data_IF_469136244603
#
_entry.id   IF_469136244603
#
_cell.length_a   1.000
_cell.length_b   1.000
_cell.length_c   1.000
_cell.angle_alpha   90.00
_cell.angle_beta   90.00
_cell.angle_gamma   90.00
#
_symmetry.space_group_name_H-M   'P 1'
#
loop_
_entity.id
_entity.type
_entity.pdbx_description
1 polymer ?
#
# COMPACT_ATOMS: atom_id res chain seq x y z
N UNK A 1 -67.04 13.98 -67.88
CA UNK A 1 -66.75 14.21 -66.74
C UNK A 1 -66.04 12.93 -66.41
N UNK A 2 -64.76 12.66 -66.10
CA UNK A 2 -64.37 11.65 -65.55
C UNK A 2 -63.32 11.43 -64.44
N UNK A 3 -63.21 11.44 -63.11
CA UNK A 3 -62.43 11.71 -62.49
C UNK A 3 -61.87 10.31 -62.40
N UNK A 4 -60.50 10.25 -62.49
CA UNK A 4 -59.41 9.31 -62.46
C UNK A 4 -59.24 9.05 -60.83
N UNK A 5 -59.06 7.59 -60.39
CA UNK A 5 -58.51 7.46 -58.92
C UNK A 5 -56.58 7.03 -59.32
N UNK A 6 -56.19 7.41 -59.29
CA UNK A 6 -55.01 6.51 -59.40
C UNK A 6 -54.48 6.13 -57.93
N UNK A 7 -54.27 4.59 -58.49
CA UNK A 7 -53.56 3.53 -57.48
C UNK A 7 -52.31 3.60 -56.89
N UNK A 8 -51.78 4.26 -55.70
CA UNK A 8 -50.60 4.17 -55.29
C UNK A 8 -50.13 2.89 -55.11
N UNK A 9 -48.97 2.24 -55.96
CA UNK A 9 -48.60 1.30 -55.83
C UNK A 9 -47.30 0.99 -54.34
N UNK A 10 -48.06 -0.03 -53.49
CA UNK A 10 -46.90 0.11 -52.23
C UNK A 10 -46.00 -0.81 -53.07
N UNK A 11 -44.96 -0.41 -52.70
CA UNK A 11 -43.67 -0.89 -52.43
C UNK A 11 -43.40 -1.84 -52.02
N UNK A 12 -42.52 -3.02 -51.88
CA UNK A 12 -42.37 -4.38 -50.72
C UNK A 12 -41.02 -3.60 -50.13
N UNK A 13 -41.31 -3.46 -48.96
CA UNK A 13 -40.05 -3.54 -47.94
C UNK A 13 -39.63 -4.55 -47.72
N UNK A 14 -38.02 -3.84 -47.78
CA UNK A 14 -36.63 -4.60 -47.54
C UNK A 14 -36.82 -5.48 -46.59
N UNK A 15 -36.48 -6.78 -46.40
CA UNK A 15 -36.31 -7.58 -45.11
C UNK A 15 -35.20 -7.00 -43.95
N UNK A 16 -35.81 -6.97 -42.95
CA UNK A 16 -34.80 -6.45 -41.74
C UNK A 16 -33.68 -7.27 -41.53
N UNK A 17 -32.32 -6.72 -41.39
CA UNK A 17 -31.09 -7.44 -40.77
C UNK A 17 -31.44 -8.59 -39.93
N UNK A 18 -30.59 -9.19 -39.99
CA UNK A 18 -30.98 -10.72 -39.37
C UNK A 18 -29.88 -10.28 -38.47
N UNK A 19 -30.15 -9.97 -36.77
CA UNK A 19 -29.31 -9.78 -36.08
C UNK A 19 -28.03 -11.25 -35.87
N UNK A 20 -26.85 -10.79 -35.93
CA UNK A 20 -25.68 -11.76 -35.29
C UNK A 20 -25.66 -11.99 -33.91
N UNK A 21 -25.74 -13.25 -33.36
CA UNK A 21 -26.11 -13.30 -31.94
C UNK A 21 -24.55 -12.83 -31.33
N UNK A 22 -24.50 -11.90 -30.21
CA UNK A 22 -23.57 -11.15 -29.64
C UNK A 22 -22.57 -11.95 -29.20
N UNK A 23 -21.01 -11.69 -29.29
CA UNK A 23 -20.38 -12.33 -29.00
C UNK A 23 -20.30 -12.98 -28.06
N UNK A 24 -20.35 -14.29 -27.35
CA UNK A 24 -20.22 -14.83 -26.16
C UNK A 24 -18.82 -14.57 -25.23
N UNK A 25 -18.99 -13.79 -24.03
CA UNK A 25 -17.85 -12.78 -23.48
C UNK A 25 -17.08 -14.76 -22.82
N UNK A 26 -15.60 -14.68 -22.95
CA UNK A 26 -14.56 -16.03 -22.55
C UNK A 26 -14.85 -15.60 -21.28
N UNK A 27 -15.43 -16.49 -20.25
CA UNK A 27 -15.43 -16.73 -18.55
C UNK A 27 -14.15 -15.66 -18.03
N UNK A 28 -14.30 -15.11 -17.50
CA UNK A 28 -13.44 -14.08 -16.64
C UNK A 28 -12.00 -15.29 -16.67
N UNK A 29 -10.68 -14.82 -16.79
CA UNK A 29 -9.46 -15.49 -16.18
C UNK A 29 -9.60 -15.20 -14.91
N UNK A 30 -9.24 -16.70 -14.35
CA UNK A 30 -9.00 -16.27 -12.71
C UNK A 30 -7.80 -15.38 -11.70
N UNK A 31 -8.52 -14.78 -11.15
CA UNK A 31 -7.34 -13.73 -10.47
C UNK A 31 -5.65 -14.56 -10.27
N UNK A 32 -4.89 -13.85 -11.07
CA UNK A 32 -3.75 -13.98 -10.88
C UNK A 32 -3.43 -14.24 -9.46
N UNK A 33 -2.61 -15.03 -9.05
CA UNK A 33 -2.09 -15.14 -7.59
C UNK A 33 -1.23 -13.69 -7.22
N UNK A 34 -1.71 -13.40 -5.90
CA UNK A 34 -1.12 -12.19 -5.60
C UNK A 34 0.65 -12.33 -5.89
N UNK A 35 1.65 -11.16 -6.08
CA UNK A 35 2.86 -11.65 -5.97
C UNK A 35 3.35 -12.09 -4.77
N UNK A 36 4.40 -13.20 -4.54
CA UNK A 36 5.38 -13.06 -3.49
C UNK A 36 6.53 -12.84 -3.45
N UNK A 37 7.17 -12.46 -2.71
CA UNK A 37 9.08 -12.37 -2.85
C UNK A 37 9.31 -13.31 -3.14
N UNK A 38 11.26 -13.52 -3.28
CA UNK A 38 11.97 -14.83 -3.62
C UNK A 38 11.97 -15.42 -2.76
N UNK A 39 12.14 -16.48 -2.32
CA UNK A 39 12.19 -17.55 -1.18
C UNK A 39 13.54 -16.91 -0.51
N UNK A 40 14.17 -16.25 -1.25
CA UNK A 40 15.49 -15.93 -0.49
C UNK A 40 15.15 -14.85 0.64
N UNK A 41 14.44 -14.31 0.14
CA UNK A 41 14.17 -12.35 0.87
C UNK A 41 13.22 -12.61 1.79
N UNK A 42 12.08 -14.02 1.31
CA UNK A 42 11.26 -14.44 2.78
C UNK A 42 11.74 -14.89 3.77
N UNK A 43 12.72 -15.46 3.49
CA UNK A 43 13.58 -16.40 4.94
C UNK A 43 14.79 -15.10 5.35
N UNK A 44 15.18 -14.16 4.71
CA UNK A 44 15.77 -12.90 5.46
C UNK A 44 14.71 -12.02 5.90
N UNK A 45 13.62 -12.18 5.34
CA UNK A 45 12.52 -11.32 6.40
C UNK A 45 12.24 -12.19 7.91
N UNK A 46 12.07 -13.19 7.67
CA UNK A 46 11.57 -14.32 9.05
C UNK A 46 12.91 -13.60 9.54
N UNK A 47 13.97 -13.98 9.53
CA UNK A 47 15.63 -14.12 10.27
C UNK A 47 15.45 -12.56 10.79
N UNK A 48 15.09 -11.56 10.59
CA UNK A 48 15.80 -10.07 10.30
C UNK A 48 14.71 -10.04 11.68
N UNK A 49 15.34 -8.90 12.65
CA UNK A 49 14.29 -8.47 13.70
C UNK A 49 13.41 -7.83 13.51
N UNK A 50 12.44 -7.75 14.21
CA UNK A 50 11.49 -6.91 13.94
C UNK A 50 9.93 -7.27 14.14
N UNK A 51 9.09 -6.56 14.48
CA UNK A 51 7.61 -6.87 14.69
C UNK A 51 6.46 -7.53 13.94
N UNK A 52 6.74 -7.41 12.23
CA UNK A 52 5.56 -7.23 11.44
C UNK A 52 5.73 -8.76 11.00
N UNK A 53 4.45 -9.60 11.01
CA UNK A 53 3.83 -11.10 10.81
C UNK A 53 4.42 -11.39 9.35
N UNK A 54 4.24 -12.89 9.05
CA UNK A 54 4.80 -13.08 7.92
C UNK A 54 3.86 -12.51 6.94
N UNK A 55 2.37 -12.67 7.27
CA UNK A 55 1.25 -12.48 6.31
C UNK A 55 0.83 -10.98 6.21
N UNK A 56 1.09 -10.24 6.83
CA UNK A 56 1.44 -8.84 6.92
C UNK A 56 2.65 -8.00 6.09
N UNK A 57 3.83 -8.81 6.30
CA UNK A 57 4.86 -8.22 5.08
C UNK A 57 4.46 -8.74 3.76
N UNK A 58 3.77 -10.08 3.61
CA UNK A 58 3.43 -10.34 2.36
C UNK A 58 2.54 -9.44 1.98
N UNK A 59 1.17 -8.59 2.36
CA UNK A 59 0.46 -7.96 2.11
C UNK A 59 0.83 -6.40 1.91
N UNK A 60 2.63 -6.26 2.35
CA UNK A 60 2.78 -4.89 2.51
C UNK A 60 3.91 -5.00 0.87
N UNK A 61 4.40 -6.29 1.04
CA UNK A 61 5.45 -6.95 -0.14
C UNK A 61 4.32 -6.77 -1.54
N UNK A 62 2.92 -7.05 -1.55
CA UNK A 62 1.99 -7.32 -3.02
C UNK A 62 1.94 -5.34 -3.06
N UNK A 63 1.26 -4.63 -2.02
CA UNK A 63 1.02 -3.61 -1.93
C UNK A 63 2.41 -3.05 -2.70
N UNK A 64 3.61 -2.72 -2.22
CA UNK A 64 5.56 -2.51 -2.74
C UNK A 64 5.04 -2.64 -4.31
N UNK A 65 4.90 -3.87 -4.17
CA UNK A 65 5.10 -3.99 -6.18
C UNK A 65 3.81 -3.51 -6.87
N UNK A 66 2.70 -3.45 -6.42
CA UNK A 66 1.53 -2.25 -7.20
C UNK A 66 2.09 -1.01 -6.92
N UNK A 67 2.66 -0.42 -6.02
CA UNK A 67 3.04 1.04 -6.55
C UNK A 67 4.09 1.85 -6.58
N UNK A 68 4.89 0.37 -7.22
CA UNK A 68 6.72 0.13 -8.07
C UNK A 68 6.36 0.23 -9.10
N UNK A 69 5.25 0.14 -9.93
CA UNK A 69 4.41 0.48 -11.47
C UNK A 69 4.88 1.81 -12.13
N UNK A 70 4.61 2.56 -10.21
CA UNK A 70 4.39 4.74 -11.10
C UNK A 70 5.59 4.66 -11.08
N UNK A 71 6.54 3.93 -11.32
CA UNK A 71 8.30 4.23 -11.07
C UNK A 71 8.60 5.54 -10.32
N UNK A 72 8.19 5.64 -9.39
CA UNK A 72 8.53 6.53 -8.34
C UNK A 72 8.64 5.45 -6.92
N UNK A 73 9.52 6.31 -6.26
CA UNK A 73 10.47 5.46 -4.86
C UNK A 73 9.05 5.34 -3.99
N UNK A 74 9.85 4.10 -3.01
CA UNK A 74 8.80 3.05 -2.36
C UNK A 74 9.58 4.19 -0.98
N UNK A 75 8.52 4.54 0.05
CA UNK A 75 9.25 5.24 1.11
C UNK A 75 8.54 4.46 2.70
N UNK A 76 9.59 4.39 3.33
CA UNK A 76 9.18 3.87 4.79
C UNK A 76 9.36 4.49 5.52
N UNK A 77 8.62 4.89 6.37
CA UNK A 77 9.14 5.72 8.17
C UNK A 77 9.05 4.50 9.11
N UNK A 78 9.65 4.51 10.20
CA UNK A 78 10.47 3.45 10.95
C UNK A 78 11.19 2.64 10.56
N UNK A 79 12.39 2.30 10.58
CA UNK A 79 13.35 0.92 9.53
C UNK A 79 13.41 -0.07 10.71
N UNK A 80 13.82 0.37 11.98
CA UNK A 80 14.35 -0.18 12.91
C UNK A 80 15.52 -1.61 12.51
N UNK A 81 15.42 -2.30 12.48
CA UNK A 81 16.48 -3.53 12.21
C UNK A 81 15.87 -4.04 10.37
N UNK A 82 15.43 -3.27 10.10
CA UNK A 82 14.91 -3.11 8.18
C UNK A 82 14.23 -4.96 8.04
N UNK A 83 13.76 -5.07 8.79
CA UNK A 83 12.75 -6.61 8.41
C UNK A 83 12.13 -6.29 7.18
N UNK A 84 10.85 -4.59 7.43
CA UNK A 84 9.99 -4.60 6.65
C UNK A 84 10.43 -4.02 5.03
N UNK A 85 11.57 -3.47 5.63
CA UNK A 85 12.61 -2.70 4.48
C UNK A 85 13.27 -3.56 3.42
N UNK A 86 13.74 -4.97 3.91
CA UNK A 86 13.47 -6.27 2.93
C UNK A 86 12.84 -6.29 1.53
N UNK A 87 11.52 -6.46 1.70
CA UNK A 87 10.20 -5.81 1.07
C UNK A 87 10.10 -5.34 0.52
N UNK A 88 10.01 -4.08 0.85
CA UNK A 88 9.88 -2.61 -0.20
C UNK A 88 11.04 -2.76 -1.29
N UNK A 89 12.73 -3.41 -0.49
CA UNK A 89 13.53 -3.24 -1.33
C UNK A 89 13.88 -3.96 -2.30
N UNK A 90 13.13 -5.64 -2.01
CA UNK A 90 12.83 -6.43 -2.97
C UNK A 90 11.72 -6.10 -4.33
N UNK A 91 10.47 -5.59 -3.77
CA UNK A 91 9.70 -4.99 -4.60
C UNK A 91 10.50 -3.88 -5.45
N UNK A 92 11.07 -2.77 -5.10
CA UNK A 92 11.82 -1.99 -5.71
C UNK A 92 12.97 -1.87 -6.75
N UNK A 93 13.39 -3.21 -6.11
CA UNK A 93 14.65 -3.87 -6.91
C UNK A 93 13.78 -4.44 -8.77
N UNK A 94 13.00 -5.33 -8.40
CA UNK A 94 12.31 -5.97 -9.40
C UNK A 94 11.74 -4.79 -10.44
N UNK A 95 11.00 -3.57 -10.21
CA UNK A 95 11.06 -2.65 -10.70
C UNK A 95 11.75 -1.43 -11.23
N UNK A 96 12.87 -1.58 -10.78
CA UNK A 96 14.07 -0.71 -11.18
C UNK A 96 14.11 0.86 -10.44
N UNK A 97 12.91 0.52 -9.50
CA UNK A 97 13.29 1.92 -8.64
C UNK A 97 14.04 1.57 -7.10
N UNK A 98 13.68 2.65 -6.10
CA UNK A 98 14.55 2.26 -4.83
C UNK A 98 13.36 2.15 -3.85
N UNK A 99 13.53 1.99 -2.74
CA UNK A 99 13.37 1.87 -1.64
C UNK A 99 14.04 3.25 -0.51
N UNK A 100 13.76 4.04 0.26
CA UNK A 100 13.83 5.03 0.88
C UNK A 100 13.68 4.94 2.30
N UNK A 101 14.52 4.30 3.04
CA UNK A 101 13.92 4.12 4.51
C UNK A 101 13.87 5.73 5.37
N UNK A 102 13.66 6.07 6.46
CA UNK A 102 13.84 7.07 7.69
C UNK A 102 13.40 6.80 8.58
N UNK A 103 14.57 6.69 9.70
CA UNK A 103 14.37 6.34 10.77
C UNK A 103 16.08 7.48 11.83
N UNK A 104 15.88 8.03 12.65
CA UNK A 104 16.28 8.00 13.76
C UNK A 104 17.56 7.00 14.18
N UNK A 105 17.07 5.38 14.84
CA UNK A 105 17.80 4.74 14.83
C UNK A 105 18.13 4.81 16.15
N UNK A 106 17.05 5.34 17.08
CA UNK A 106 17.47 5.30 18.62
C UNK A 106 15.97 5.03 19.32
N UNK A 107 15.53 4.37 18.49
CA UNK A 107 14.37 3.42 18.93
C UNK A 107 13.12 4.23 19.31
N UNK A 108 11.88 4.15 19.15
CA UNK A 108 10.41 4.69 19.78
C UNK A 108 11.06 4.49 21.73
N UNK A 109 9.43 5.04 22.00
CA UNK A 109 9.41 5.28 23.45
C UNK A 109 9.37 3.80 24.25
N UNK A 110 9.06 3.11 23.49
CA UNK A 110 8.16 1.73 23.79
C UNK A 110 9.49 0.72 23.80
N UNK A 111 10.74 1.31 23.21
CA UNK A 111 12.26 0.11 22.79
C UNK A 111 12.61 1.13 23.82
N UNK A 112 12.56 1.46 24.60
CA UNK A 112 13.86 2.49 26.46
C UNK A 112 13.95 1.53 26.85
N UNK A 113 14.71 1.06 27.60
CA UNK A 113 15.28 0.22 28.73
C UNK A 113 13.93 0.84 29.88
N UNK A 114 13.10 -0.37 30.23
CA UNK A 114 12.60 -0.47 31.38
C UNK A 114 10.84 -0.75 30.47
N UNK A 115 10.61 -0.74 28.87
CA UNK A 115 9.42 -1.06 28.36
C UNK A 115 9.72 -2.11 27.52
N UNK A 116 8.52 -2.82 27.11
CA UNK A 116 8.24 -4.06 27.02
C UNK A 116 9.37 -4.70 25.38
N UNK A 117 9.01 -3.86 24.42
CA UNK A 117 9.71 -4.19 23.42
C UNK A 117 11.55 -3.44 23.25
N UNK A 118 12.40 -3.20 24.48
CA UNK A 118 13.67 -3.38 25.04
C UNK A 118 14.41 -4.22 24.52
N UNK A 119 15.06 -4.58 23.70
CA UNK A 119 16.13 -5.13 23.09
C UNK A 119 17.64 -4.56 23.99
N UNK A 120 18.29 -4.92 24.44
CA UNK A 120 19.93 -4.82 25.23
C UNK A 120 20.42 -5.03 24.38
N UNK A 121 20.33 -6.06 23.04
CA UNK A 121 21.31 -6.60 22.46
C UNK A 121 21.30 -5.10 21.47
N UNK A 122 20.76 -4.39 20.67
CA UNK A 122 21.05 -3.10 20.18
C UNK A 122 21.27 -1.74 20.90
N UNK A 123 21.50 -2.01 22.24
CA UNK A 123 22.22 -0.84 23.05
C UNK A 123 23.47 -1.03 22.47
N UNK A 124 24.06 0.49 22.08
CA UNK A 124 25.22 0.92 22.14
C UNK A 124 26.07 0.65 23.44
N UNK A 125 27.40 -0.03 23.50
CA UNK A 125 28.30 0.08 24.56
C UNK A 125 28.63 1.46 24.88
N UNK A 126 29.42 2.29 23.66
CA UNK A 126 29.93 4.07 24.13
C UNK A 126 28.58 4.64 24.46
N UNK A 127 28.15 4.55 24.46
CA UNK A 127 27.07 5.64 24.33
C UNK A 127 25.40 5.13 25.30
N UNK A 128 25.61 3.98 25.61
CA UNK A 128 24.23 3.32 26.52
C UNK A 128 22.88 3.84 26.28
N UNK A 129 22.81 4.24 24.62
CA UNK A 129 21.72 4.56 23.84
C UNK A 129 21.23 3.32 22.70
N UNK A 130 19.87 2.82 22.50
CA UNK A 130 19.66 2.29 21.53
C UNK A 130 20.30 2.60 20.21
N UNK A 131 20.28 1.99 19.32
CA UNK A 131 21.16 2.39 18.01
C UNK A 131 21.13 0.90 17.27
N UNK A 132 19.76 0.52 16.40
CA UNK A 132 19.17 -0.67 15.68
C UNK A 132 20.54 -0.38 13.61
N UNK A 133 21.08 1.27 13.31
CA UNK A 133 21.60 0.99 12.24
C UNK A 133 22.66 -0.02 12.07
N UNK A 134 23.59 -0.39 12.84
CA UNK A 134 24.31 -1.38 12.71
C UNK A 134 24.20 -2.93 12.55
N UNK A 135 22.86 -2.79 12.88
CA UNK A 135 21.65 -4.41 12.65
C UNK A 135 21.32 -4.19 11.69
N UNK A 136 20.46 -2.93 11.34
CA UNK A 136 19.85 -2.58 9.71
C UNK A 136 20.79 -3.01 8.82
N UNK A 137 21.97 -2.16 8.23
CA UNK A 137 23.33 -2.77 7.72
C UNK A 137 23.65 -3.80 7.65
N UNK A 138 23.87 -4.79 8.44
CA UNK A 138 23.79 -6.42 8.15
C UNK A 138 22.71 -6.80 7.70
N UNK A 139 21.10 -6.97 8.11
CA UNK A 139 20.35 -7.07 7.20
C UNK A 139 20.58 -6.82 5.81
N UNK A 140 20.66 -5.41 5.12
CA UNK A 140 20.63 -5.55 4.09
C UNK A 140 21.46 -5.98 3.38
N UNK A 141 22.97 -5.96 4.07
CA UNK A 141 23.96 -6.59 3.37
C UNK A 141 23.75 -8.12 3.16
N UNK A 142 23.55 -9.10 4.27
CA UNK A 142 23.08 -9.99 4.15
C UNK A 142 21.81 -10.51 3.27
N UNK A 143 21.13 -9.51 2.98
CA UNK A 143 19.97 -10.15 1.97
C UNK A 143 20.64 -9.58 0.21
N UNK A 144 22.11 -9.13 0.11
CA UNK A 144 22.04 -8.17 -1.36
C UNK A 144 21.27 -7.34 -1.75
N UNK A 145 20.74 -6.13 -0.85
CA UNK A 145 19.50 -5.73 -1.23
C UNK A 145 20.22 -4.15 -1.11
N UNK A 146 21.62 -3.61 -0.21
CA UNK A 146 22.03 -2.44 -0.26
C UNK A 146 22.07 -1.47 -1.04
N UNK A 147 22.04 -1.84 -2.69
CA UNK A 147 22.25 -1.07 -3.26
C UNK A 147 20.87 -0.70 -4.16
N UNK A 148 19.35 -1.27 -3.62
CA UNK A 148 18.30 -1.30 -4.10
C UNK A 148 17.43 -0.01 -2.46
N UNK A 149 18.46 0.37 -1.18
CA UNK A 149 17.80 0.96 -0.55
C UNK A 149 18.97 2.70 -0.03
N UNK A 150 18.09 3.67 -0.11
CA UNK A 150 18.69 4.97 0.21
C UNK A 150 17.86 4.93 1.81
N UNK A 151 19.12 4.79 2.96
CA UNK A 151 18.57 4.99 4.25
C UNK A 151 18.85 6.11 4.43
N UNK A 152 18.31 6.89 5.15
CA UNK A 152 18.08 8.06 5.99
C UNK A 152 18.04 8.29 6.81
N UNK A 153 18.70 8.84 7.63
CA UNK A 153 19.18 8.67 9.03
C UNK A 153 18.56 10.34 10.00
N UNK A 154 17.61 10.03 10.35
CA UNK A 154 17.27 11.45 11.09
C UNK A 154 15.25 11.33 11.27
N UNK A 155 14.87 12.37 11.88
CA UNK A 155 13.31 12.38 12.57
C UNK A 155 12.83 12.37 11.03
N UNK A 156 11.66 11.74 11.04
CA UNK A 156 10.68 11.72 9.98
C UNK A 156 10.17 12.77 9.40
N UNK A 157 9.63 13.80 10.58
CA UNK A 157 9.11 15.31 10.32
C UNK A 157 10.03 16.24 9.45
N UNK A 158 11.78 16.53 10.31
CA UNK A 158 12.48 17.08 9.83
C UNK A 158 13.09 16.36 8.09
N UNK A 159 13.19 14.99 8.07
CA UNK A 159 13.90 14.71 6.50
C UNK A 159 12.08 15.35 5.71
N UNK A 160 11.29 14.94 6.62
CA UNK A 160 10.27 15.50 5.36
C UNK A 160 9.87 16.77 4.99
N UNK A 161 10.31 17.80 5.58
CA UNK A 161 10.70 19.20 5.21
C UNK A 161 11.91 19.33 4.02
N UNK A 162 12.72 18.63 3.96
CA UNK A 162 13.82 19.11 2.92
C UNK A 162 13.68 18.07 1.68
N UNK A 163 12.60 17.34 1.69
CA UNK A 163 12.13 16.12 1.02
C UNK A 163 11.65 16.45 -0.73
N UNK A 164 12.36 17.01 -1.46
CA UNK A 164 11.71 17.39 -3.13
C UNK A 164 10.72 16.93 -3.87
N UNK A 165 10.67 15.48 -3.62
CA UNK A 165 9.85 14.47 -5.06
C UNK A 165 8.62 13.75 -4.27
N UNK A 166 8.19 12.84 -5.38
CA UNK A 166 6.84 12.57 -4.96
C UNK A 166 7.24 11.10 -4.85
N UNK A 167 6.65 10.41 -4.16
CA UNK A 167 6.66 8.93 -3.80
C UNK A 167 5.45 8.15 -4.75
N UNK A 168 5.90 6.51 -4.50
CA UNK A 168 4.85 5.93 -5.57
C UNK A 168 3.80 5.15 -3.77
N UNK A 169 4.70 4.69 -2.80
CA UNK A 169 4.18 4.28 -1.79
C UNK A 169 4.45 5.20 -0.32
N UNK A 170 3.88 5.12 0.81
CA UNK A 170 4.09 5.86 1.77
C UNK A 170 3.87 4.51 2.74
N UNK A 171 4.93 3.62 3.28
CA UNK A 171 4.10 3.00 4.70
C UNK A 171 4.83 3.99 6.10
N UNK A 172 4.12 3.86 7.06
CA UNK A 172 4.12 4.44 8.24
C UNK A 172 4.42 3.33 9.23
N UNK A 173 5.22 2.99 9.95
CA UNK A 173 5.08 2.02 11.15
C UNK A 173 6.45 2.25 11.80
N UNK A 174 6.77 3.88 12.08
CA UNK A 174 7.18 4.33 13.31
C UNK A 174 6.46 4.75 14.49
N UNK A 175 6.75 5.92 15.49
CA UNK A 175 6.80 5.92 16.74
C UNK A 175 4.68 5.63 16.90
N UNK A 176 4.37 5.03 18.39
CA UNK A 176 2.91 4.84 18.68
C UNK A 176 2.39 6.06 19.15
N UNK A 177 3.24 7.20 19.05
CA UNK A 177 2.10 8.55 20.09
C UNK A 177 1.42 9.15 18.50
N UNK A 178 0.62 10.02 19.41
CA UNK A 178 0.05 11.06 18.44
C UNK A 178 0.45 12.05 17.80
N UNK A 179 2.10 12.22 18.47
CA UNK A 179 2.63 13.27 17.75
C UNK A 179 3.34 12.71 16.78
N UNK A 180 4.21 11.35 17.24
CA UNK A 180 4.58 10.97 15.67
C UNK A 180 3.89 10.52 14.61
N UNK A 181 2.59 9.99 14.92
CA UNK A 181 2.00 9.13 13.99
C UNK A 181 1.04 10.65 12.90
N UNK A 182 0.72 11.44 13.81
CA UNK A 182 0.18 12.77 12.15
C UNK A 182 1.49 13.51 12.17
N UNK A 183 2.77 13.43 12.79
CA UNK A 183 3.97 14.22 12.41
C UNK A 183 4.26 13.04 11.04
N UNK A 184 4.35 11.95 10.97
CA UNK A 184 4.64 11.58 10.09
C UNK A 184 3.66 11.00 8.65
N UNK A 185 2.38 11.22 9.21
CA UNK A 185 1.14 11.49 8.25
C UNK A 185 1.70 12.87 7.42
N UNK A 186 1.50 14.17 7.95
CA UNK A 186 1.49 14.97 7.69
C UNK A 186 2.78 15.47 6.75
N UNK A 187 3.77 15.21 7.25
CA UNK A 187 5.09 15.05 6.89
C UNK A 187 5.25 14.20 4.96
N UNK A 188 4.09 13.27 5.52
CA UNK A 188 4.49 12.19 3.97
C UNK A 188 3.55 12.38 2.80
N UNK A 189 2.34 12.03 3.71
CA UNK A 189 1.00 12.08 2.66
C UNK A 189 1.14 13.14 1.64
N UNK A 190 1.25 14.42 1.91
CA UNK A 190 1.41 15.58 0.75
C UNK A 190 2.36 14.80 -0.40
N UNK A 191 3.04 14.02 -0.14
CA UNK A 191 4.34 13.87 -1.25
C UNK A 191 4.07 12.32 -1.76
N UNK A 192 2.53 12.04 -1.82
CA UNK A 192 2.25 10.26 -2.34
C UNK A 192 1.56 11.00 -3.35
N UNK A 193 1.93 10.07 -4.88
CA UNK A 193 1.34 10.30 -5.64
C UNK A 193 -0.15 10.14 -6.07
N UNK A 194 -0.96 10.69 -6.95
CA UNK A 194 -2.08 10.13 -7.40
C UNK A 194 -1.69 8.84 -7.71
N UNK A 195 -2.89 7.85 -7.30
CA UNK A 195 -2.84 6.33 -7.51
C UNK A 195 -2.08 5.71 -7.32
N UNK A 196 -1.17 6.36 -6.16
CA UNK A 196 0.03 5.63 -5.09
C UNK A 196 -0.83 5.01 -3.84
N UNK A 197 -0.27 4.16 -3.12
CA UNK A 197 -0.37 3.59 -2.05
C UNK A 197 0.04 4.07 -0.72
N UNK A 198 -0.41 4.93 0.33
CA UNK A 198 -0.43 4.98 1.55
C UNK A 198 -0.43 3.89 2.69
N UNK A 199 0.22 2.75 3.28
CA UNK A 199 0.43 1.88 4.06
C UNK A 199 0.34 2.20 5.48
N UNK A 200 -0.26 2.02 6.14
CA UNK A 200 0.20 2.00 7.85
C UNK A 200 -0.33 0.35 8.66
N UNK A 201 0.82 0.72 9.85
CA UNK A 201 0.52 -0.73 10.72
C UNK A 201 0.13 -0.53 12.03
N UNK A 202 0.22 -1.37 12.37
CA UNK A 202 -0.75 -1.30 13.91
C UNK A 202 -2.00 -0.56 13.88
N UNK A 203 -2.90 -0.69 12.77
CA UNK A 203 -4.35 -0.05 12.90
C UNK A 203 -5.23 -0.96 13.46
N UNK A 204 -4.85 -0.51 15.00
CA UNK A 204 -6.19 -1.52 15.56
C UNK A 204 -7.42 -0.59 15.95
N UNK A 205 -8.56 -1.03 15.45
CA UNK A 205 -9.74 -0.51 15.90
C UNK A 205 -10.70 -0.26 17.09
N UNK A 206 -9.89 -1.57 18.16
CA UNK A 206 -10.34 -1.73 19.49
C UNK A 206 -9.26 -0.82 20.06
N UNK A 207 -9.60 0.07 21.38
CA UNK A 207 -8.23 -0.09 22.11
C UNK A 207 -7.64 -0.41 23.18
N UNK A 208 -8.38 -1.64 23.31
CA UNK A 208 -8.31 -2.58 24.01
C UNK A 208 -6.77 -3.82 23.15
N UNK A 209 -6.99 -3.69 21.84
CA UNK A 209 -5.89 -4.57 21.02
C UNK A 209 -4.76 -4.02 20.91
N UNK A 210 -4.76 -2.55 20.89
CA UNK A 210 -3.58 -1.75 20.76
C UNK A 210 -3.50 0.09 20.69
N UNK A 211 -2.27 0.18 20.40
CA UNK A 211 -1.68 1.70 20.30
C UNK A 211 -3.04 2.63 19.81
N UNK A 212 -3.36 3.85 20.01
CA UNK A 212 -4.67 4.48 18.68
C UNK A 212 -4.25 5.16 17.79
N UNK A 213 -2.71 5.63 17.73
CA UNK A 213 -2.25 6.42 16.77
C UNK A 213 -2.26 6.49 15.41
N UNK A 214 -1.89 5.38 15.40
CA UNK A 214 -2.29 4.77 13.88
C UNK A 214 -3.76 4.62 13.24
N UNK A 215 -4.40 4.50 14.24
CA UNK A 215 -5.84 3.85 13.89
C UNK A 215 -6.75 5.78 13.88
N UNK A 216 -6.15 6.73 14.41
CA UNK A 216 -6.26 8.06 13.89
C UNK A 216 -6.15 8.91 12.33
N UNK A 217 -4.54 8.26 12.49
CA UNK A 217 -4.38 8.74 11.27
C UNK A 217 -5.33 7.98 9.66
N UNK A 218 -5.56 6.57 10.17
CA UNK A 218 -5.66 5.54 9.06
C UNK A 218 -7.30 6.39 8.78
N UNK A 219 -8.24 6.69 9.79
CA UNK A 219 -9.16 7.59 9.95
C UNK A 219 -8.91 8.82 9.46
N UNK A 220 -8.54 10.11 9.49
CA UNK A 220 -8.22 10.61 8.88
C UNK A 220 -8.01 10.70 7.17
N UNK A 221 -7.27 9.94 6.69
CA UNK A 221 -6.80 9.42 5.22
C UNK A 221 -8.25 9.47 4.93
N UNK A 222 -8.79 8.56 5.37
CA UNK A 222 -10.76 7.93 4.84
C UNK A 222 -11.28 9.09 4.67
N UNK A 223 -11.52 10.19 6.31
CA UNK A 223 -12.29 11.54 6.11
C UNK A 223 -11.87 12.42 5.16
N UNK A 224 -10.65 12.32 4.84
CA UNK A 224 -9.91 13.46 3.71
C UNK A 224 -10.63 12.86 2.23
N UNK A 225 -11.89 12.28 1.94
CA UNK A 225 -12.15 11.81 0.64
C UNK A 225 -10.93 11.47 -0.28
N UNK A 226 -9.42 11.53 -0.05
CA UNK A 226 -8.70 11.50 -0.97
C UNK A 226 -8.30 10.02 -1.30
N UNK A 227 -8.80 9.11 -0.59
CA UNK A 227 -8.48 7.91 -0.09
C UNK A 227 -9.16 7.06 0.10
N UNK A 228 -9.05 5.58 -0.92
CA UNK A 228 -10.41 4.59 -0.66
C UNK A 228 -9.41 3.64 -0.50
N UNK A 229 -10.02 2.78 0.65
CA UNK A 229 -9.50 1.44 1.31
C UNK A 229 -9.63 0.54 0.14
N UNK A 230 -7.93 0.10 0.03
CA UNK A 230 -7.93 -1.28 -0.99
C UNK A 230 -8.76 -2.87 -0.20
N UNK A 231 -9.90 -3.05 -0.65
CA UNK A 231 -10.71 -4.14 -0.27
C UNK A 231 -9.96 -5.23 -1.79
N UNK A 232 -9.73 -6.52 -1.02
CA UNK A 232 -9.50 -7.89 -1.66
C UNK A 232 -11.21 -8.38 -2.19
N UNK A 233 -11.37 -8.35 -4.10
CA UNK A 233 -12.73 -9.49 -3.47
C UNK A 233 -12.10 -10.80 -4.09
N UNK A 234 -11.95 -11.04 -2.33
CA UNK A 234 -12.10 -12.87 -2.17
C UNK A 234 -13.37 -12.91 -0.67
N UNK A 235 -14.29 -12.56 -1.26
CA UNK A 235 -15.40 -13.27 -0.38
C UNK A 235 -16.89 -12.38 -0.28
N UNK A 236 -17.78 -11.63 -1.62
CA UNK A 236 -18.57 -11.76 -1.51
C UNK A 236 -20.05 -12.37 -1.02
N UNK A 237 -19.90 -12.60 0.29
CA UNK A 237 -21.17 -13.22 0.67
C UNK A 237 -22.01 -11.92 0.53
N UNK A 238 -23.20 -12.45 -0.48
CA UNK A 238 -24.40 -11.97 -0.30
C UNK A 238 -24.93 -11.20 0.61
N UNK A 239 -24.96 -10.00 0.93
CA UNK A 239 -26.36 -9.27 1.77
C UNK A 239 -26.67 -8.03 1.17
N UNK A 240 -28.22 -7.99 0.02
CA UNK A 240 -27.96 -6.11 0.27
C UNK A 240 -28.44 -5.48 -0.76
N UNK A 241 -28.46 -6.04 -2.19
CA UNK A 241 -28.46 -5.16 -3.27
C UNK A 241 -29.65 -4.16 -3.14
N UNK A 242 -29.84 -2.98 -2.97
CA UNK A 242 -31.09 -1.86 -4.41
C UNK A 242 -30.40 -0.39 -4.29
N UNK A 243 -29.16 -0.57 -5.78
CA UNK A 243 -30.18 1.16 -5.89
C UNK A 243 -29.19 1.54 -6.88
N UNK A 244 -30.13 1.56 -8.24
CA UNK A 244 -29.62 1.82 -9.51
C UNK A 244 -28.72 2.69 -9.90
N UNK A 245 -27.87 2.98 -10.76
CA UNK A 245 -26.66 4.18 -11.67
C UNK A 245 -26.00 3.23 -11.90
N UNK A 246 -25.53 3.07 -13.56
CA UNK A 246 -24.92 2.92 -14.74
C UNK A 246 -23.89 3.72 -14.43
N UNK A 247 -22.36 3.28 -14.44
CA UNK A 247 -21.29 3.70 -14.42
C UNK A 247 -20.26 2.95 -15.03
N UNK A 248 -20.12 2.51 -15.70
CA UNK A 248 -18.70 1.84 -16.32
C UNK A 248 -17.35 2.08 -15.76
N UNK A 249 -17.05 1.94 -15.29
CA UNK A 249 -15.81 1.88 -14.70
C UNK A 249 -15.02 0.97 -14.56
N UNK A 250 -13.99 0.86 -15.95
CA UNK A 250 -12.42 -0.66 -15.80
C UNK A 250 -12.47 -0.60 -14.82
N UNK A 251 -12.44 -1.61 -13.96
CA UNK A 251 -11.70 -2.12 -12.32
C UNK A 251 -10.50 -2.72 -13.18
N UNK A 252 -9.14 -2.16 -13.55
CA UNK A 252 -8.16 -3.09 -13.52
C UNK A 252 -8.19 -3.55 -11.84
N UNK A 253 -8.48 -5.02 -11.72
CA UNK A 253 -8.60 -5.70 -10.86
C UNK A 253 -7.37 -6.01 -10.11
N UNK A 254 -7.11 -4.46 -8.99
CA UNK A 254 -5.83 -4.89 -7.88
C UNK A 254 -5.96 -6.16 -7.14
N UNK A 255 -4.91 -7.34 -7.29
CA UNK A 255 -4.86 -8.56 -6.21
C UNK A 255 -3.86 -8.04 -4.93
N UNK A 256 -4.54 -6.91 -4.51
CA UNK A 256 -4.24 -6.89 -3.02
C UNK A 256 -4.48 -7.77 -2.20
N UNK A 257 -3.81 -8.71 -1.28
CA UNK A 257 -4.56 -9.15 -0.19
C UNK A 257 -5.11 -8.80 0.67
N UNK A 258 -6.27 -9.43 1.32
CA UNK A 258 -7.06 -8.93 2.19
C UNK A 258 -6.48 -8.30 3.39
N UNK A 259 -6.85 -6.94 3.72
CA UNK A 259 -6.52 -6.57 5.15
C UNK A 259 -6.37 -7.34 6.15
N UNK A 260 -5.35 -7.77 6.41
CA UNK A 260 -4.39 -8.68 7.22
C UNK A 260 -4.37 -7.68 9.11
N UNK A 261 -4.93 -8.38 9.79
CA UNK A 261 -5.28 -7.99 11.13
C UNK A 261 -4.55 -6.20 11.64
N UNK A 262 -3.55 -5.80 11.45
CA UNK A 262 -3.21 -4.62 11.88
C UNK A 262 -2.88 -3.59 11.00
N UNK A 263 -2.30 -4.12 9.78
CA UNK A 263 -2.08 -3.67 8.39
C UNK A 263 -3.08 -3.10 7.07
N UNK A 264 -2.88 -1.35 7.39
CA UNK A 264 -4.35 -1.11 6.37
C UNK A 264 -3.17 -0.30 4.87
N UNK A 265 -4.01 -0.75 3.88
CA UNK A 265 -3.67 -0.12 2.25
C UNK A 265 -5.02 0.59 1.87
N UNK A 266 -4.23 1.51 1.37
CA UNK A 266 -4.99 2.92 1.41
C UNK A 266 -4.58 3.44 0.02
N UNK A 267 -5.45 3.71 -1.69
CA UNK A 267 -4.92 3.97 -2.09
C UNK A 267 -5.36 5.33 -2.61
N UNK A 268 -4.46 6.79 -3.38
CA UNK A 268 -5.56 7.84 -3.34
C UNK A 268 -5.80 8.15 -4.57
N UNK A 269 -6.76 8.89 -4.41
CA UNK A 269 -7.51 9.28 -5.49
C UNK A 269 -7.83 10.21 -5.86
N UNK A 270 -7.42 10.88 -5.30
CA UNK A 270 -7.31 12.57 -5.34
C UNK A 270 -6.46 13.49 -5.05
N UNK A 271 -6.38 14.37 -5.85
CA UNK A 271 -5.40 15.80 -5.36
C UNK A 271 -5.73 16.41 -4.51
N UNK A 272 -4.95 16.58 -3.32
CA UNK A 272 -5.14 17.40 -2.18
C UNK A 272 -5.61 17.10 -1.00
N UNK A 273 -4.81 17.08 -0.04
CA UNK A 273 -5.15 16.89 1.80
C UNK A 273 -4.62 17.99 2.48
#
# INVERSE_FOLDING_TARGET
MPTGTESEAVEPQAPLPTLEPAPTLAPASAPSPAPAPAPEILAAFEAAKGFMPVHEGLALYAAAVHASALGLPLLEVGTYCGRSTLLLAAAAREAGTVAVTVDHHRGSEEQQAGWEYHDPTLVDPDTGRMDTLPTFRRTLHHSGLEDHVIAVVGRSPQVAQVWGGQVGLVFIDGGHTDEHATGDYEGWVPRLAEGGLLVIHDVFPDPADGGQAPYRIYRRALASGAFTETTTEAGATTEAASASGAGTASSTGLSVPPVTDSLRVLRRTAPGI
#
